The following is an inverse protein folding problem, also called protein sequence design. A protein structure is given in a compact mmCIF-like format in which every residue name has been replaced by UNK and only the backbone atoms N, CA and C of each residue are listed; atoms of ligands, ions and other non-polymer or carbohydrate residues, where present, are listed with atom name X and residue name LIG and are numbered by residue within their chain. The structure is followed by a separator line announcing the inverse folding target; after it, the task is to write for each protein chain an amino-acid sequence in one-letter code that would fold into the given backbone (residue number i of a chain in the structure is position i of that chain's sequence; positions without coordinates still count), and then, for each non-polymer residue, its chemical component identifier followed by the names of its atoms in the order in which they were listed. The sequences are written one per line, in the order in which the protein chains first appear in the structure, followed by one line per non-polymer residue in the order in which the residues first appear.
data_IF_530575005209
#
_entry.id   IF_530575005209
#
_cell.length_a   1.000
_cell.length_b   1.000
_cell.length_c   1.000
_cell.angle_alpha   90.00
_cell.angle_beta   90.00
_cell.angle_gamma   90.00
#
_symmetry.space_group_name_H-M   'P 1'
#
loop_
_entity.id
_entity.type
_entity.pdbx_description
1 polymer ?
#
# COMPACT_ATOMS: atom_id res chain seq x y z
N UNK A 1 -11.68 -6.14 -21.54
CA UNK A 1 -11.69 -5.45 -23.00
C UNK A 1 -10.23 -4.62 -22.86
N UNK A 2 -9.91 -3.65 -21.71
CA UNK A 2 -8.11 -3.82 -21.80
C UNK A 2 -7.36 -4.36 -22.16
N UNK A 3 -6.82 -5.21 -21.52
CA UNK A 3 -6.06 -6.70 -22.24
C UNK A 3 -6.61 -6.93 -23.53
N UNK A 4 -7.18 -7.19 -23.78
CA UNK A 4 -7.97 -7.29 -25.36
C UNK A 4 -7.60 -6.58 -26.20
N UNK A 5 -7.70 -5.23 -26.10
CA UNK A 5 -7.28 -4.42 -26.92
C UNK A 5 -5.70 -4.24 -27.09
N UNK A 6 -5.15 -4.14 -25.47
CA UNK A 6 -3.88 -4.16 -26.01
C UNK A 6 -2.60 -5.35 -26.67
N UNK A 7 -3.23 -6.42 -26.32
CA UNK A 7 -3.07 -7.70 -27.24
C UNK A 7 -3.91 -7.54 -29.13
N UNK A 8 -4.16 -7.16 -29.38
CA UNK A 8 -4.38 -6.47 -30.44
C UNK A 8 -3.46 -5.61 -31.06
N UNK A 9 -3.51 -4.59 -30.54
CA UNK A 9 -2.13 -3.67 -30.23
C UNK A 9 -1.10 -3.96 -30.25
N UNK A 10 -0.18 -4.51 -29.45
CA UNK A 10 1.27 -5.09 -29.41
C UNK A 10 1.57 -6.48 -29.72
N UNK A 11 0.18 -7.34 -29.82
CA UNK A 11 0.31 -9.17 -29.88
C UNK A 11 0.68 -9.40 -28.83
N UNK A 12 1.85 -10.65 -29.00
CA UNK A 12 2.25 -11.26 -27.91
C UNK A 12 3.10 -10.20 -27.19
N UNK A 13 3.57 -9.41 -27.11
CA UNK A 13 4.58 -8.92 -26.31
C UNK A 13 3.74 -8.02 -24.46
N UNK A 14 2.27 -7.70 -25.12
CA UNK A 14 1.23 -7.41 -24.18
C UNK A 14 1.19 -8.56 -23.03
N UNK A 15 1.44 -9.51 -23.14
CA UNK A 15 1.02 -10.79 -22.21
C UNK A 15 1.93 -10.75 -21.71
N UNK A 16 3.71 -10.63 -22.48
CA UNK A 16 4.61 -10.16 -20.96
C UNK A 16 4.67 -9.38 -20.39
N UNK A 17 4.21 -7.65 -20.18
CA UNK A 17 3.30 -7.28 -19.76
C UNK A 17 2.27 -7.82 -18.44
N UNK A 18 1.49 -7.93 -18.81
CA UNK A 18 -0.01 -9.09 -18.34
C UNK A 18 1.26 -9.77 -17.00
N UNK A 19 2.12 -10.17 -17.67
CA UNK A 19 2.93 -11.59 -16.71
C UNK A 19 3.77 -10.77 -15.91
N UNK A 20 4.42 -9.58 -16.18
CA UNK A 20 5.19 -9.17 -15.10
C UNK A 20 4.25 -8.28 -13.75
N UNK A 21 2.89 -8.11 -13.86
CA UNK A 21 2.34 -7.31 -13.41
C UNK A 21 1.71 -8.65 -12.52
N UNK A 22 1.25 -9.98 -12.96
CA UNK A 22 0.78 -11.36 -12.29
C UNK A 22 1.93 -11.27 -11.27
N UNK A 23 3.20 -11.24 -11.53
CA UNK A 23 4.02 -11.53 -10.65
C UNK A 23 4.48 -10.25 -9.45
N UNK A 24 3.93 -9.56 -10.38
CA UNK A 24 4.02 -7.97 -9.42
C UNK A 24 3.20 -8.40 -7.94
N UNK A 25 2.11 -8.84 -8.21
CA UNK A 25 0.60 -8.67 -7.55
C UNK A 25 1.23 -9.31 -6.01
N UNK A 26 1.46 -10.60 -6.14
CA UNK A 26 1.72 -11.34 -4.63
C UNK A 26 2.54 -10.43 -3.62
N UNK A 27 3.39 -9.64 -4.51
CA UNK A 27 4.69 -8.70 -3.84
C UNK A 27 3.84 -8.27 -3.07
N UNK A 28 2.98 -7.43 -3.99
CA UNK A 28 2.19 -6.15 -3.65
C UNK A 28 0.93 -6.33 -2.47
N UNK A 29 0.62 -7.94 -2.62
CA UNK A 29 -0.46 -8.58 -1.31
C UNK A 29 -0.10 -8.68 -0.50
N UNK A 30 1.58 -8.95 -0.04
CA UNK A 30 2.27 -8.90 1.08
C UNK A 30 2.56 -7.67 1.87
N UNK A 31 2.94 -6.62 1.05
CA UNK A 31 3.06 -5.51 1.61
C UNK A 31 1.89 -5.07 1.71
N UNK A 32 0.52 -5.48 1.48
CA UNK A 32 -0.89 -4.90 2.25
C UNK A 32 -0.99 -5.16 3.01
N UNK A 33 -0.65 -7.30 3.28
CA UNK A 33 -1.09 -7.47 4.50
C UNK A 33 -0.18 -7.02 5.94
N UNK A 34 1.01 -7.12 5.31
CA UNK A 34 2.09 -6.17 6.63
C UNK A 34 1.91 -4.90 7.03
N UNK A 35 1.20 -4.15 6.06
CA UNK A 35 0.87 -2.74 6.32
C UNK A 35 -0.63 -2.73 7.41
N UNK A 36 -1.82 -3.79 6.47
CA UNK A 36 -2.51 -4.18 8.01
C UNK A 36 -1.94 -4.69 9.19
N UNK A 37 -1.36 -5.38 9.06
CA UNK A 37 -0.90 -5.99 10.28
C UNK A 37 -0.30 -5.01 11.16
N UNK A 38 0.83 -3.97 10.98
CA UNK A 38 1.43 -2.94 11.71
C UNK A 38 0.22 -1.95 11.87
N UNK A 39 -0.84 -1.25 11.36
CA UNK A 39 -1.37 -0.53 11.52
C UNK A 39 -2.74 -0.94 12.48
N UNK A 40 -2.96 -2.40 12.57
CA UNK A 40 -3.76 -2.79 13.54
C UNK A 40 -2.88 -2.71 14.98
N UNK A 41 -1.55 -3.06 15.27
CA UNK A 41 -0.54 -2.92 16.46
C UNK A 41 -0.36 -1.33 16.70
N UNK A 42 -0.53 -0.49 15.85
CA UNK A 42 -0.56 1.08 16.08
C UNK A 42 -1.81 1.67 16.75
N UNK A 43 -2.74 1.04 16.18
CA UNK A 43 -4.21 1.60 16.65
C UNK A 43 -4.29 0.57 18.16
N UNK A 44 -3.76 -0.34 18.57
CA UNK A 44 -3.68 -1.37 19.88
C UNK A 44 -3.00 0.05 20.77
N UNK A 45 -1.79 0.26 20.21
CA UNK A 45 -0.88 1.26 21.30
C UNK A 45 -1.65 2.24 21.10
N UNK A 46 -2.84 2.97 19.98
CA UNK A 46 -2.75 4.49 20.32
C UNK A 46 -4.38 4.65 20.96
N UNK A 47 -5.14 3.17 21.47
CA UNK A 47 -6.08 3.26 22.29
C UNK A 47 -5.75 2.72 23.76
N UNK A 48 -4.44 2.18 23.91
CA UNK A 48 -4.03 2.16 25.63
C UNK A 48 -3.76 3.22 25.93
N UNK A 49 -3.17 4.45 25.00
CA UNK A 49 -2.36 5.27 25.44
C UNK A 49 -3.79 6.48 25.86
N UNK A 50 -4.81 6.44 24.54
CA UNK A 50 -5.90 7.31 25.08
C UNK A 50 -7.13 6.90 26.16
N UNK A 51 -6.60 5.18 26.47
CA UNK A 51 -7.38 5.03 28.34
C UNK A 51 -6.64 5.55 29.22
N UNK A 52 -5.25 5.67 29.03
CA UNK A 52 -4.11 5.90 30.38
C UNK A 52 -4.40 7.35 30.65
N UNK A 53 -4.49 8.02 29.39
CA UNK A 53 -4.54 9.79 29.61
C UNK A 53 -6.11 10.10 29.99
N UNK A 54 -7.14 9.25 29.96
CA UNK A 54 -8.47 9.83 30.49
C UNK A 54 -8.31 8.70 31.54
N UNK A 55 -7.61 8.24 32.15
CA UNK A 55 -7.61 7.84 33.51
C UNK A 55 -6.95 8.87 34.71
N UNK A 56 -6.29 9.42 33.61
CA UNK A 56 -4.60 10.66 34.53
C UNK A 56 -6.16 11.86 34.74
N UNK A 57 -6.70 12.04 33.45
CA UNK A 57 -7.96 13.05 33.39
C UNK A 57 -8.83 12.74 34.50
N UNK A 58 -9.61 11.81 34.60
CA UNK A 58 -10.39 11.61 35.93
C UNK A 58 -10.25 11.65 37.06
N UNK A 59 -8.71 11.39 37.55
CA UNK A 59 -7.95 11.76 38.46
C UNK A 59 -7.38 12.33 38.70
N UNK A 60 -7.43 13.79 37.60
CA UNK A 60 -6.02 15.09 38.19
C UNK A 60 -6.02 15.97 39.30
N UNK A 61 -7.70 16.22 39.63
CA UNK A 61 -7.47 16.89 41.01
C UNK A 61 -6.50 16.21 42.31
N UNK A 62 -6.88 14.62 42.36
CA UNK A 62 -5.73 13.46 43.03
C UNK A 62 -4.12 13.76 42.87
N UNK A 63 -4.22 13.99 41.44
CA UNK A 63 -2.58 13.76 41.18
C UNK A 63 -1.95 15.04 41.24
N UNK A 64 -2.41 15.92 41.43
CA UNK A 64 -2.44 17.38 41.18
C UNK A 64 -1.90 17.83 43.27
N UNK A 65 -2.27 16.89 43.80
CA UNK A 65 -2.80 17.05 45.52
C UNK A 65 -1.64 16.87 45.97
N UNK A 66 -1.30 15.34 45.15
CA UNK A 66 0.36 14.55 45.56
C UNK A 66 1.30 15.14 44.98
N UNK A 67 1.56 16.11 44.11
CA UNK A 67 2.25 16.22 43.06
C UNK A 67 3.19 15.49 42.14
N UNK A 68 1.98 14.15 41.75
CA UNK A 68 2.12 13.27 41.30
C UNK A 68 1.85 13.63 39.72
N UNK A 69 2.05 14.83 39.09
CA UNK A 69 1.55 15.11 37.88
C UNK A 69 2.64 14.52 36.68
N UNK A 70 4.02 14.73 37.22
CA UNK A 70 4.85 14.44 36.67
C UNK A 70 5.51 12.85 36.42
N UNK A 71 5.40 12.49 37.23
CA UNK A 71 5.48 10.58 37.04
C UNK A 71 4.66 10.29 36.44
N UNK A 72 2.98 10.56 36.20
CA UNK A 72 2.10 10.41 35.32
C UNK A 72 2.30 10.51 33.82
N UNK A 73 2.92 11.11 33.42
CA UNK A 73 3.05 12.00 32.34
C UNK A 73 4.67 11.19 31.77
N UNK A 74 5.48 10.93 32.37
CA UNK A 74 6.59 10.70 32.40
C UNK A 74 6.17 8.71 31.84
N UNK A 75 5.61 7.97 33.01
CA UNK A 75 4.22 6.98 32.02
C UNK A 75 3.41 6.62 31.12
N UNK A 76 2.81 8.05 30.42
CA UNK A 76 2.26 8.34 29.14
C UNK A 76 3.58 8.45 27.51
N UNK A 77 4.27 8.91 28.13
CA UNK A 77 5.83 9.88 27.76
C UNK A 77 6.45 8.00 27.22
N UNK A 78 6.67 7.16 28.00
CA UNK A 78 7.15 5.71 27.51
C UNK A 78 5.84 5.13 26.95
N UNK A 79 4.74 5.00 26.84
CA UNK A 79 3.59 4.74 26.04
C UNK A 79 3.96 5.12 24.49
N UNK A 80 4.06 6.77 24.62
CA UNK A 80 4.37 7.18 23.34
C UNK A 80 5.50 6.61 22.69
N UNK A 81 6.37 6.90 23.11
CA UNK A 81 7.77 6.17 22.60
C UNK A 81 7.37 4.76 21.50
N UNK A 82 6.71 3.85 22.52
CA UNK A 82 6.33 2.49 21.73
C UNK A 82 5.05 2.87 20.33
N UNK A 83 4.08 3.85 20.67
CA UNK A 83 3.31 4.19 19.41
C UNK A 83 3.90 4.52 18.30
N UNK A 84 5.01 5.38 18.22
CA UNK A 84 6.19 5.87 17.47
C UNK A 84 7.18 5.25 16.66
N UNK A 85 7.63 3.91 17.32
CA UNK A 85 8.48 3.38 16.95
C UNK A 85 7.26 2.43 16.17
N UNK A 86 5.80 1.84 16.25
CA UNK A 86 5.21 1.04 15.54
C UNK A 86 4.27 2.25 14.23
N UNK A 87 3.92 3.64 14.53
CA UNK A 87 3.88 4.39 13.58
C UNK A 87 5.08 4.67 12.44
N UNK A 88 5.89 4.64 12.79
CA UNK A 88 7.58 5.27 12.22
C UNK A 88 7.61 3.62 10.69
N UNK A 89 6.97 2.06 11.80
CA UNK A 89 7.29 1.68 10.93
C UNK A 89 6.13 1.24 10.17
N UNK A 90 4.81 1.60 10.51
CA UNK A 90 3.32 1.66 9.56
C UNK A 90 3.62 2.56 8.23
N UNK A 91 4.65 3.94 8.83
CA UNK A 91 5.05 4.66 7.76
C UNK A 91 5.90 4.38 6.50
N UNK A 92 6.54 3.45 7.18
CA UNK A 92 7.69 2.83 5.88
C UNK A 92 6.69 1.78 4.95
N UNK A 93 6.01 0.83 5.69
CA UNK A 93 4.86 -0.07 4.74
C UNK A 93 4.18 0.92 3.89
N UNK A 94 3.52 2.44 4.34
CA UNK A 94 2.78 2.90 3.31
C UNK A 94 3.48 3.48 2.14
N UNK A 95 4.91 3.99 2.24
CA UNK A 95 5.43 4.48 1.64
C UNK A 95 6.07 3.65 0.43
N UNK A 96 6.43 1.98 0.71
CA UNK A 96 6.81 1.36 0.13
C UNK A 96 5.12 0.79 -0.63
N UNK A 97 4.29 0.51 0.30
CA UNK A 97 3.06 0.16 -0.92
C UNK A 97 2.64 1.12 -1.71
N UNK A 98 2.41 2.79 -1.90
CA UNK A 98 2.51 4.00 -2.61
C UNK A 98 3.78 3.50 -3.73
N UNK A 99 5.20 3.11 -3.23
CA UNK A 99 6.32 2.99 -4.14
C UNK A 99 5.99 2.22 -5.04
N UNK A 100 5.47 1.03 -4.79
CA UNK A 100 5.16 -0.34 -5.81
C UNK A 100 3.94 0.12 -6.64
N UNK A 101 2.89 1.43 -6.42
CA UNK A 101 1.57 1.19 -6.57
C UNK A 101 1.90 2.29 -7.85
N UNK A 102 2.88 3.05 -8.12
CA UNK A 102 3.74 3.70 -9.14
C UNK A 102 5.12 2.75 -9.95
N UNK A 103 5.15 2.03 -9.58
CA UNK A 103 6.51 1.28 -9.99
C UNK A 103 6.09 0.37 -10.89
N UNK A 104 5.05 -0.80 -10.37
CA UNK A 104 4.80 -1.51 -11.27
C UNK A 104 4.27 -1.15 -12.42
N UNK A 105 3.39 -0.51 -12.94
CA UNK A 105 2.98 0.42 -14.29
C UNK A 105 3.87 0.46 -14.66
N UNK A 106 4.98 1.30 -14.58
CA UNK A 106 6.40 1.73 -15.12
C UNK A 106 7.28 0.29 -15.89
N UNK A 107 7.12 -0.74 -14.74
CA UNK A 107 7.93 -1.50 -15.01
C UNK A 107 7.26 -2.19 -16.20
N UNK A 108 5.95 -2.63 -16.17
CA UNK A 108 4.72 -3.55 -17.29
C UNK A 108 5.13 -2.86 -18.46
N UNK A 109 5.27 -1.62 -18.90
CA UNK A 109 5.20 -0.64 -19.77
C UNK A 109 6.97 -0.87 -20.36
N UNK A 110 7.54 -0.82 -19.66
CA UNK A 110 9.19 -0.97 -19.72
C UNK A 110 9.32 -2.18 -19.95
N UNK A 111 8.97 -3.46 -19.35
CA UNK A 111 9.11 -4.87 -19.92
C UNK A 111 8.35 -5.37 -21.21
N UNK A 112 7.58 -4.41 -21.69
CA UNK A 112 6.45 -4.29 -22.95
C UNK A 112 7.22 -4.12 -24.02
N UNK A 113 7.67 -3.05 -23.73
CA UNK A 113 8.58 -2.06 -24.83
C UNK A 113 9.56 -2.88 -25.32
N UNK A 114 10.35 -3.16 -24.25
CA UNK A 114 12.10 -3.82 -24.24
C UNK A 114 11.81 -4.74 -25.06
N UNK A 115 10.43 -6.07 -25.11
CA UNK A 115 10.19 -7.44 -25.31
C UNK A 115 9.85 -7.08 -26.92
N UNK A 116 8.97 -6.16 -26.48
CA UNK A 116 8.33 -5.92 -28.36
C UNK A 116 9.61 -5.84 -29.46
N UNK A 117 10.52 -4.49 -28.94
CA UNK A 117 11.85 -3.88 -29.44
C UNK A 117 12.82 -5.74 -29.81
N UNK A 118 12.58 -6.40 -28.95
CA UNK A 118 13.37 -7.67 -29.09
C UNK A 118 12.71 -9.12 -29.97
N UNK A 119 11.41 -9.32 -30.19
CA UNK A 119 10.17 -9.68 -31.05
C UNK A 119 10.32 -9.32 -32.43
N UNK A 120 10.15 -8.00 -32.38
CA UNK A 120 9.35 -7.28 -33.67
C UNK A 120 11.07 -6.21 -33.99
N UNK A 121 11.98 -6.97 -35.21
CA UNK A 121 13.05 -6.03 -35.29
C UNK A 121 12.67 -4.67 -35.67
N UNK A 122 11.49 -4.42 -36.19
CA UNK A 122 10.91 -3.26 -36.32
C UNK A 122 10.05 -2.59 -34.66
N UNK A 123 10.93 -1.50 -34.09
CA UNK A 123 10.13 -1.28 -32.48
C UNK A 123 9.06 -0.46 -32.93
N UNK A 124 7.99 -0.62 -32.01
CA UNK A 124 6.42 0.10 -32.12
C UNK A 124 6.48 1.19 -33.06
N UNK A 125 5.46 1.44 -33.32
CA UNK A 125 5.07 2.86 -33.96
C UNK A 125 4.64 3.42 -33.07
N UNK A 126 5.08 4.87 -32.98
CA UNK A 126 4.92 5.80 -32.11
C UNK A 126 3.09 5.96 -31.70
N UNK A 127 2.23 5.80 -32.86
CA UNK A 127 0.84 5.94 -32.56
C UNK A 127 0.60 4.35 -31.50
N UNK A 128 1.37 3.21 -31.64
CA UNK A 128 0.97 1.86 -30.99
C UNK A 128 1.71 2.23 -29.61
N UNK A 129 2.55 2.96 -29.57
CA UNK A 129 3.19 2.92 -28.07
C UNK A 129 2.30 3.88 -27.35
N UNK A 130 1.93 4.73 -27.61
CA UNK A 130 0.93 6.31 -27.07
C UNK A 130 0.14 5.25 -26.90
N UNK A 131 -0.72 4.61 -27.55
CA UNK A 131 -2.44 3.82 -27.03
C UNK A 131 -1.69 3.13 -26.00
N UNK A 132 -1.03 1.96 -26.49
CA UNK A 132 -0.25 1.08 -25.48
C UNK A 132 -0.27 2.00 -23.77
N UNK A 133 0.58 3.27 -23.88
CA UNK A 133 0.39 3.89 -22.86
C UNK A 133 -0.31 3.95 -22.11
N UNK A 134 -1.31 4.69 -22.91
CA UNK A 134 -2.78 5.15 -22.51
C UNK A 134 -3.75 3.75 -21.90
N UNK A 135 -3.55 2.64 -22.46
CA UNK A 135 -3.97 1.59 -22.16
C UNK A 135 -3.43 1.01 -20.71
N UNK A 136 -2.53 0.96 -20.61
CA UNK A 136 -1.37 0.62 -19.25
C UNK A 136 -2.04 1.54 -18.32
N UNK A 137 -1.78 2.39 -18.35
CA UNK A 137 -2.93 3.88 -17.22
C UNK A 137 -4.49 3.53 -17.11
N UNK A 138 -4.99 2.88 -17.80
CA UNK A 138 -6.28 3.01 -17.42
C UNK A 138 -6.64 1.41 -16.97
N UNK A 139 -5.81 0.77 -17.35
CA UNK A 139 -6.00 -0.59 -16.60
C UNK A 139 -5.25 -1.02 -15.13
N UNK A 140 -4.42 -0.02 -14.96
CA UNK A 140 -3.20 0.13 -13.66
C UNK A 140 -4.34 0.48 -12.37
N UNK A 141 -5.45 1.33 -12.83
CA UNK A 141 -6.45 2.08 -11.82
C UNK A 141 -7.17 0.51 -10.90
N UNK A 142 -7.74 0.02 -12.09
CA UNK A 142 -8.98 -0.93 -12.01
C UNK A 142 -8.04 -2.22 -10.89
N UNK A 143 -7.04 -2.46 -11.79
CA UNK A 143 -6.43 -3.59 -11.18
C UNK A 143 -5.76 -3.73 -9.65
N UNK A 144 -5.70 -1.97 -9.53
CA UNK A 144 -5.22 -2.22 -8.29
C UNK A 144 -6.51 -2.15 -7.09
N UNK A 145 -7.15 -1.73 -7.57
CA UNK A 145 -8.70 -1.20 -6.71
C UNK A 145 -9.24 -2.77 -6.06
N UNK A 146 -8.97 -3.52 -7.41
CA UNK A 146 -9.60 -4.66 -7.15
C UNK A 146 -9.03 -5.57 -6.20
N UNK A 147 -7.78 -5.24 -5.95
CA UNK A 147 -7.21 -5.59 -4.80
C UNK A 147 -7.68 -5.16 -3.51
N UNK A 148 -7.94 -3.70 -3.38
CA UNK A 148 -8.47 -3.36 -2.06
C UNK A 148 -9.93 -3.74 -1.95
N UNK A 149 -10.73 -3.32 -2.94
CA UNK A 149 -11.95 -4.44 -2.83
C UNK A 149 -12.18 -5.72 -2.33
N UNK A 150 -11.02 -6.82 -2.56
CA UNK A 150 -11.08 -8.08 -2.25
C UNK A 150 -10.81 -7.61 -0.70
N UNK A 151 -9.72 -7.37 -0.32
CA UNK A 151 -9.42 -7.29 1.21
C UNK A 151 -11.04 -6.51 2.15
N UNK A 152 -11.39 -5.71 1.42
CA UNK A 152 -13.22 -5.20 1.70
C UNK A 152 -13.93 -6.07 2.09
N UNK A 153 -13.93 -7.40 1.11
CA UNK A 153 -15.23 -8.20 1.55
C UNK A 153 -14.70 -9.03 1.70
N UNK A 154 -13.70 -9.48 1.77
CA UNK A 154 -13.25 -10.77 3.15
C UNK A 154 -13.65 -9.71 4.45
N UNK A 155 -13.03 -8.84 4.79
CA UNK A 155 -12.97 -8.06 6.37
C UNK A 155 -14.66 -8.00 6.49
N UNK A 156 -15.54 -7.95 5.27
CA UNK A 156 -17.21 -7.76 5.56
C UNK A 156 -17.89 -9.02 6.13
N UNK A 157 -16.96 -10.36 5.39
CA UNK A 157 -17.45 -11.41 5.34
C UNK A 157 -17.13 -12.38 6.72
N UNK A 158 -16.03 -12.09 7.14
CA UNK A 158 -15.19 -12.42 8.29
C UNK A 158 -15.38 -10.95 9.23
N UNK A 159 -16.89 -11.79 9.90
CA UNK A 159 -17.32 -11.34 11.04
C UNK A 159 -16.70 -11.08 12.15
#
# INVERSE_FOLDING_TARGET
MGVILLYYLLGWSALIGASVIVLLAPVQYLIATKLADTQKSSLEHSTDRLKKTSEILKGIKLLKLYAWENIFCDSVEETRGKELTSLKTFAFYTSMSIFMNAAIPIAAVLATFVMHHFLNKTGPSPSEAFAALALFHILVTPLFLLSTVVRFAVKALVR
#
